data_IF_731600562720
#
_entry.id   IF_731600562720
#
_cell.length_a   1.000
_cell.length_b   1.000
_cell.length_c   1.000
_cell.angle_alpha   90.00
_cell.angle_beta   90.00
_cell.angle_gamma   90.00
#
_symmetry.space_group_name_H-M   'P 1'
#
loop_
_entity.id
_entity.type
_entity.pdbx_description
1 polymer ?
#
# COMPACT_ATOMS: atom_id res chain seq x y z
N UNK A 1 22.24 -2.43 -6.54
CA UNK A 1 21.32 -1.42 -5.67
C UNK A 1 20.33 -1.83 -6.16
N UNK A 2 19.38 -0.86 -7.06
CA UNK A 2 18.07 -0.43 -7.51
C UNK A 2 17.17 -1.52 -7.07
N UNK A 3 17.81 -2.78 -7.83
CA UNK A 3 16.93 -3.97 -7.44
C UNK A 3 16.42 -4.56 -5.54
N UNK A 4 17.20 -3.92 -5.12
CA UNK A 4 17.13 -3.92 -3.22
C UNK A 4 16.34 -3.06 -2.97
N UNK A 5 16.26 -1.82 -3.72
CA UNK A 5 15.15 -0.68 -2.67
C UNK A 5 13.62 -1.12 -3.29
N UNK A 6 13.95 -1.69 -4.59
CA UNK A 6 12.36 -2.56 -5.69
C UNK A 6 12.12 -3.24 -4.55
N UNK A 7 12.52 -4.03 -4.04
CA UNK A 7 12.14 -5.31 -3.49
C UNK A 7 11.83 -4.97 -2.15
N UNK A 8 12.18 -4.02 -1.80
CA UNK A 8 11.31 -2.94 -0.63
C UNK A 8 10.26 -1.76 -0.76
N UNK A 9 9.68 -2.09 -1.90
CA UNK A 9 8.78 -1.42 -2.47
C UNK A 9 8.90 0.18 -2.19
N UNK A 10 10.44 0.84 -2.18
CA UNK A 10 11.05 2.03 -2.26
C UNK A 10 11.19 2.06 -4.26
N UNK A 11 10.68 2.79 -4.04
CA UNK A 11 10.34 3.46 -5.96
C UNK A 11 12.30 4.20 -6.05
N UNK A 12 12.58 3.69 -6.51
CA UNK A 12 14.56 4.43 -6.69
C UNK A 12 14.37 5.41 -7.24
N UNK A 13 14.06 5.40 -8.24
CA UNK A 13 13.27 6.47 -9.01
C UNK A 13 13.31 8.01 -8.58
N UNK A 14 12.08 7.68 -7.55
CA UNK A 14 11.26 8.51 -6.76
C UNK A 14 12.00 9.30 -5.40
N UNK A 15 12.73 8.45 -5.59
CA UNK A 15 13.99 8.64 -3.89
C UNK A 15 14.85 9.40 -4.64
N UNK A 16 15.18 9.94 -5.96
CA UNK A 16 16.13 10.59 -6.54
C UNK A 16 16.03 12.11 -6.62
N UNK A 17 14.28 12.19 -6.36
CA UNK A 17 13.19 13.66 -6.66
C UNK A 17 13.45 14.27 -5.46
N UNK A 18 13.68 15.83 -5.62
CA UNK A 18 13.74 16.47 -4.77
C UNK A 18 11.72 16.54 -4.35
N UNK A 19 10.87 15.19 -4.39
CA UNK A 19 9.88 15.71 -4.09
C UNK A 19 9.65 14.69 -3.21
N UNK A 20 9.62 14.39 -1.90
CA UNK A 20 9.14 13.86 -0.59
C UNK A 20 7.61 13.65 -0.89
N UNK A 21 6.88 14.26 -0.96
CA UNK A 21 4.90 14.25 -0.70
C UNK A 21 5.11 13.15 -2.00
N UNK A 22 5.37 12.85 -3.28
CA UNK A 22 5.14 11.74 -3.90
C UNK A 22 5.93 10.65 -4.06
N UNK A 23 7.08 10.97 -3.50
CA UNK A 23 7.85 9.54 -2.89
C UNK A 23 6.88 8.84 -2.18
N UNK A 24 6.24 9.23 -1.26
CA UNK A 24 5.51 9.04 -0.24
C UNK A 24 4.48 7.90 -0.30
N UNK A 25 3.91 8.84 -1.37
CA UNK A 25 2.34 8.56 -1.57
C UNK A 25 2.54 7.50 -2.74
N UNK A 26 3.12 7.51 -3.55
CA UNK A 26 3.79 6.34 -4.57
C UNK A 26 3.80 4.55 -3.74
N UNK A 27 4.81 5.12 -2.64
CA UNK A 27 5.33 4.11 -1.91
C UNK A 27 4.20 3.79 -1.15
N UNK A 28 2.96 4.62 -0.86
CA UNK A 28 2.05 4.15 0.48
C UNK A 28 1.22 3.21 -0.07
N UNK A 29 0.60 3.90 -1.75
CA UNK A 29 -0.19 2.76 -2.37
C UNK A 29 0.53 1.72 -2.30
N UNK A 30 1.68 1.32 -2.80
CA UNK A 30 2.23 -0.18 -3.22
C UNK A 30 2.30 -0.89 -2.27
N UNK A 31 1.97 -0.55 -0.89
CA UNK A 31 2.38 -1.10 0.54
C UNK A 31 0.99 -1.58 0.51
N UNK A 32 0.11 -1.11 0.42
CA UNK A 32 -1.26 -1.30 0.48
C UNK A 32 -2.03 -1.70 -0.52
N UNK A 33 -1.71 -1.94 -1.52
CA UNK A 33 -1.86 -2.99 -2.63
C UNK A 33 -0.90 -4.36 -2.12
N UNK A 34 0.17 -4.54 -1.43
CA UNK A 34 0.08 -5.90 -0.98
C UNK A 34 0.20 -5.95 0.01
N UNK A 35 -1.09 -5.08 1.08
CA UNK A 35 -1.46 -5.35 1.93
C UNK A 35 -3.32 -6.34 2.01
N UNK A 36 -3.60 -5.10 0.84
CA UNK A 36 -4.75 -5.56 0.24
C UNK A 36 -4.72 -7.08 -0.28
N UNK A 37 -3.89 -7.31 -1.50
CA UNK A 37 -3.52 -8.82 -2.02
C UNK A 37 -3.26 -9.86 -0.79
N UNK A 38 -2.48 -9.80 0.37
CA UNK A 38 -2.23 -10.39 1.12
C UNK A 38 -3.39 -11.09 2.09
N UNK A 39 -4.39 -9.86 2.23
CA UNK A 39 -5.23 -9.87 3.15
C UNK A 39 -6.43 -10.38 2.67
N UNK A 40 -7.12 -10.23 1.27
CA UNK A 40 -7.59 -10.64 0.48
C UNK A 40 -9.16 -8.95 0.29
N UNK A 41 -8.81 -8.42 1.16
CA UNK A 41 -9.47 -7.20 1.36
C UNK A 41 -9.21 -5.86 -0.04
N UNK A 42 -10.39 -5.23 -0.40
CA UNK A 42 -9.53 -4.34 -0.93
C UNK A 42 -9.60 -2.83 0.01
N UNK A 43 -8.28 -2.39 -0.46
CA UNK A 43 -8.06 -1.08 0.00
C UNK A 43 -8.49 0.24 -0.90
N UNK A 44 -9.75 0.74 -0.65
CA UNK A 44 -9.79 1.95 -0.91
C UNK A 44 -8.85 2.54 -0.67
N UNK A 45 -8.24 3.94 -1.19
CA UNK A 45 -7.55 5.13 -1.24
C UNK A 45 -8.69 6.15 -0.56
N UNK A 46 -7.88 6.74 0.49
CA UNK A 46 -8.13 7.83 0.98
C UNK A 46 -9.29 7.88 2.11
N UNK A 47 -8.81 7.94 3.14
CA UNK A 47 -9.85 7.83 4.49
C UNK A 47 -10.01 6.16 4.68
N UNK A 48 -9.88 5.75 6.37
CA UNK A 48 -9.63 4.32 6.73
C UNK A 48 -11.12 4.54 7.29
N UNK A 49 -12.10 4.21 6.28
CA UNK A 49 -13.57 3.97 6.20
C UNK A 49 -13.98 2.51 5.83
N UNK A 50 -13.83 1.96 6.50
CA UNK A 50 -15.24 0.54 6.51
C UNK A 50 -15.07 -0.30 5.59
N UNK A 51 -14.61 -1.81 6.32
CA UNK A 51 -15.35 -3.04 5.62
C UNK A 51 -15.41 -3.98 6.91
N UNK A 52 -16.71 -3.12 7.31
CA UNK A 52 -17.13 -4.66 8.30
C UNK A 52 -17.01 -5.91 7.77
N UNK A 53 -16.00 -6.99 8.47
CA UNK A 53 -16.24 -8.34 8.57
C UNK A 53 -17.60 -8.33 9.47
N UNK A 54 -18.74 -8.45 8.65
CA UNK A 54 -19.98 -8.82 9.02
C UNK A 54 -19.03 -10.92 9.30
N UNK A 55 -18.90 -11.45 10.19
CA UNK A 55 -18.73 -12.51 10.27
C UNK A 55 -20.08 -12.44 11.32
N UNK A 56 -21.15 -12.67 9.51
CA UNK A 56 -21.96 -14.13 10.17
C UNK A 56 -21.88 -15.87 10.47
N UNK A 57 -21.23 -15.89 11.44
CA UNK A 57 -21.42 -16.73 12.15
C UNK A 57 -22.22 -17.43 13.44
N UNK A 58 -23.11 -17.22 13.07
CA UNK A 58 -24.46 -18.04 13.95
C UNK A 58 -25.25 -18.62 13.53
N UNK A 59 -25.03 -19.85 13.31
CA UNK A 59 -26.17 -21.19 13.22
C UNK A 59 -25.65 -22.44 13.67
#
# INVERSE_FOLDING_TARGET
MNKILESHRIPSEMLRTDDFDSFYDERKQALLKLISAAMGKQVLAEGLETQTDSEDNEI
#
